data_IF_517466326034
#
_entry.id   IF_517466326034
#
_cell.length_a   1.000
_cell.length_b   1.000
_cell.length_c   1.000
_cell.angle_alpha   90.00
_cell.angle_beta   90.00
_cell.angle_gamma   90.00
#
_symmetry.space_group_name_H-M   'P 1'
#
loop_
_entity.id
_entity.type
_entity.pdbx_description
1 polymer ?
#
# COMPACT_ATOMS: atom_id res chain seq x y z
N UNK A 1 -10.73 -56.99 -50.93
CA UNK A 1 -9.75 -55.37 -50.52
C UNK A 1 -10.25 -54.40 -49.53
N UNK A 2 -11.30 -54.92 -48.40
CA UNK A 2 -11.91 -54.57 -47.80
C UNK A 2 -11.90 -54.31 -46.28
N UNK A 3 -10.77 -55.16 -45.81
CA UNK A 3 -10.81 -55.64 -44.35
C UNK A 3 -9.22 -55.11 -43.87
N UNK A 4 -8.92 -53.98 -44.18
CA UNK A 4 -7.49 -53.38 -44.33
C UNK A 4 -7.64 -51.84 -43.90
N UNK A 5 -9.08 -51.50 -44.49
CA UNK A 5 -9.48 -50.18 -44.41
C UNK A 5 -10.09 -49.99 -42.74
N UNK A 6 -10.16 -50.96 -42.23
CA UNK A 6 -11.45 -50.91 -40.57
C UNK A 6 -9.70 -51.08 -39.76
N UNK A 7 -8.95 -52.03 -39.79
CA UNK A 7 -7.41 -51.80 -38.75
C UNK A 7 -6.83 -50.76 -38.85
N UNK A 8 -6.31 -50.25 -39.80
CA UNK A 8 -6.03 -48.85 -40.05
C UNK A 8 -6.70 -47.52 -39.33
N UNK A 9 -7.84 -47.62 -39.43
CA UNK A 9 -9.00 -46.69 -38.68
C UNK A 9 -8.53 -46.72 -37.11
N UNK A 10 -8.57 -47.75 -36.85
CA UNK A 10 -8.48 -48.53 -35.49
C UNK A 10 -6.94 -48.11 -34.72
N UNK A 11 -6.41 -48.39 -35.74
CA UNK A 11 -4.80 -47.86 -35.05
C UNK A 11 -4.67 -46.11 -35.58
N UNK A 12 -5.85 -45.69 -36.22
CA UNK A 12 -5.48 -44.12 -36.56
C UNK A 12 -6.39 -43.27 -35.21
N UNK A 13 -7.16 -44.21 -34.58
CA UNK A 13 -7.86 -43.77 -33.29
C UNK A 13 -7.36 -44.25 -32.16
N UNK A 14 -6.62 -45.17 -32.36
CA UNK A 14 -5.73 -45.38 -30.72
C UNK A 14 -4.64 -44.63 -30.47
N UNK A 15 -3.64 -44.49 -31.30
CA UNK A 15 -2.64 -43.36 -31.73
C UNK A 15 -3.44 -42.13 -31.59
N UNK A 16 -4.32 -41.35 -32.41
CA UNK A 16 -4.91 -40.04 -31.65
C UNK A 16 -5.20 -40.16 -30.16
N UNK A 17 -6.00 -41.00 -29.88
CA UNK A 17 -6.48 -41.14 -28.24
C UNK A 17 -5.50 -41.28 -27.50
N UNK A 18 -4.11 -41.96 -27.20
CA UNK A 18 -2.90 -41.93 -26.98
C UNK A 18 -2.31 -40.46 -26.89
N UNK A 19 -2.10 -39.71 -28.20
CA UNK A 19 -1.54 -38.96 -27.89
C UNK A 19 -2.45 -37.44 -27.29
N UNK A 20 -3.76 -37.82 -27.21
CA UNK A 20 -4.42 -36.64 -26.55
C UNK A 20 -4.33 -37.14 -24.95
N UNK A 21 -4.63 -38.32 -24.44
CA UNK A 21 -3.67 -38.52 -23.42
C UNK A 21 -2.68 -37.80 -22.79
N UNK A 22 -1.57 -38.14 -23.50
CA UNK A 22 -0.47 -37.91 -23.42
C UNK A 22 -0.34 -36.36 -22.99
N UNK A 23 -0.76 -35.45 -24.17
CA UNK A 23 -1.16 -34.06 -24.28
C UNK A 23 -2.09 -33.78 -22.85
N UNK A 24 -2.71 -34.11 -22.75
CA UNK A 24 -3.60 -33.80 -20.78
C UNK A 24 -2.44 -34.20 -20.09
N UNK A 25 -1.88 -35.45 -19.71
CA UNK A 25 -0.77 -35.33 -19.27
C UNK A 25 0.08 -34.91 -18.91
N UNK A 26 0.55 -34.68 -20.02
CA UNK A 26 1.83 -33.07 -19.65
C UNK A 26 1.59 -31.74 -19.17
N UNK A 27 0.80 -31.43 -20.39
CA UNK A 27 -0.23 -30.43 -19.75
C UNK A 27 -0.54 -30.05 -18.21
N UNK A 28 -1.21 -31.12 -17.45
CA UNK A 28 -1.50 -31.78 -16.43
C UNK A 28 0.05 -31.30 -15.09
N UNK A 29 1.35 -32.11 -15.99
CA UNK A 29 2.33 -31.96 -15.37
C UNK A 29 2.76 -30.78 -14.77
N UNK A 30 2.89 -29.79 -16.32
CA UNK A 30 3.46 -28.44 -16.39
C UNK A 30 3.07 -27.54 -15.46
N UNK A 31 1.32 -27.71 -15.49
CA UNK A 31 0.54 -27.08 -14.51
C UNK A 31 0.70 -27.39 -13.29
N UNK A 32 1.15 -28.54 -12.98
CA UNK A 32 1.54 -28.96 -11.42
C UNK A 32 2.94 -28.54 -11.29
N UNK A 33 3.46 -28.74 -12.24
CA UNK A 33 5.16 -27.72 -11.98
C UNK A 33 5.01 -26.50 -11.60
N UNK A 34 4.42 -25.84 -12.41
CA UNK A 34 4.27 -24.23 -11.84
C UNK A 34 3.88 -23.69 -10.13
N UNK A 35 3.14 -25.00 -9.58
CA UNK A 35 2.92 -24.52 -8.48
C UNK A 35 4.06 -24.53 -7.68
N UNK A 36 4.97 -25.99 -7.68
CA UNK A 36 6.20 -26.47 -7.30
C UNK A 36 7.31 -25.26 -6.93
N UNK A 37 7.44 -24.96 -8.71
CA UNK A 37 8.77 -24.21 -9.05
C UNK A 37 8.51 -22.96 -9.10
N UNK A 38 8.51 -22.29 -8.01
CA UNK A 38 8.29 -20.76 -7.90
C UNK A 38 9.37 -20.25 -8.39
N UNK A 39 9.12 -19.48 -9.51
CA UNK A 39 10.08 -18.54 -9.97
C UNK A 39 10.18 -17.10 -9.23
N UNK A 40 11.62 -16.48 -9.15
CA UNK A 40 11.73 -15.58 -8.34
C UNK A 40 10.64 -14.02 -9.37
N UNK A 41 9.50 -13.16 -8.87
CA UNK A 41 9.17 -12.45 -8.78
C UNK A 41 9.99 -10.94 -8.05
N UNK A 42 10.28 -10.79 -6.94
CA UNK A 42 10.73 -9.35 -6.92
C UNK A 42 12.29 -9.30 -7.34
N UNK A 43 12.75 -9.39 -7.88
CA UNK A 43 14.26 -9.45 -8.47
C UNK A 43 15.13 -8.33 -8.90
N UNK A 44 14.70 -7.18 -8.77
CA UNK A 44 15.40 -5.96 -9.18
C UNK A 44 16.72 -5.57 -8.09
N UNK A 45 17.69 -5.20 -9.00
CA UNK A 45 19.13 -4.47 -7.92
C UNK A 45 18.73 -3.96 -7.05
N UNK A 46 17.57 -2.81 -7.08
CA UNK A 46 17.50 -1.41 -5.85
C UNK A 46 16.50 -2.47 -5.32
N UNK A 47 17.06 -2.62 -4.15
CA UNK A 47 15.55 -3.39 -2.87
C UNK A 47 14.89 -1.80 -2.32
N UNK A 48 13.96 -2.21 -1.81
CA UNK A 48 13.03 -1.11 -0.99
C UNK A 48 14.07 -0.54 0.09
N UNK A 49 14.59 -1.21 1.04
CA UNK A 49 15.39 0.03 1.95
C UNK A 49 16.82 0.34 0.80
N UNK A 50 17.29 -0.17 0.06
CA UNK A 50 18.54 0.66 -1.05
C UNK A 50 17.57 1.84 -1.25
N UNK A 51 16.25 1.75 -2.19
CA UNK A 51 15.89 3.06 -2.54
C UNK A 51 15.36 3.83 -1.76
N UNK A 52 14.94 3.86 0.11
CA UNK A 52 14.11 4.65 0.98
C UNK A 52 15.95 5.02 1.39
N UNK A 53 17.18 4.50 1.45
CA UNK A 53 18.45 5.06 1.82
C UNK A 53 18.76 6.69 0.47
N UNK A 54 18.34 6.23 -0.60
CA UNK A 54 18.94 7.08 -1.84
C UNK A 54 18.01 8.21 -1.40
N UNK A 55 16.51 8.13 -0.97
CA UNK A 55 15.94 9.36 -0.91
C UNK A 55 16.51 9.83 0.06
N UNK A 56 17.13 9.16 1.54
CA UNK A 56 17.45 9.91 2.63
C UNK A 56 18.67 10.64 2.32
N UNK A 57 19.38 10.20 1.31
CA UNK A 57 20.83 10.73 1.04
C UNK A 57 21.10 11.99 -0.42
N UNK A 58 19.81 11.51 -0.82
CA UNK A 58 19.65 12.66 -2.78
C UNK A 58 19.52 13.77 -2.22
N UNK A 59 18.68 14.12 -3.55
CA UNK A 59 18.44 15.51 -3.38
C UNK A 59 17.30 15.50 -2.31
N UNK A 60 17.14 16.78 -1.34
CA UNK A 60 16.20 17.12 -0.40
C UNK A 60 14.43 17.12 -0.87
N UNK A 61 14.64 17.34 -1.90
CA UNK A 61 12.74 17.50 -3.01
C UNK A 61 12.42 16.11 -3.10
N UNK A 62 13.41 15.09 -3.24
CA UNK A 62 12.83 13.90 -4.00
C UNK A 62 12.02 13.02 -2.75
N UNK A 63 12.76 13.07 -1.37
CA UNK A 63 11.56 12.41 -0.20
C UNK A 63 10.31 13.25 -0.39
N UNK A 64 10.10 14.37 -0.39
CA UNK A 64 9.46 15.47 -0.35
C UNK A 64 8.27 15.16 -1.01
N UNK A 65 8.30 14.77 -2.41
CA UNK A 65 7.97 13.97 -3.66
C UNK A 65 7.05 12.92 -3.43
N UNK A 66 7.90 12.12 -3.02
CA UNK A 66 7.83 10.47 -2.78
C UNK A 66 6.94 10.41 -0.92
N UNK A 67 7.24 11.25 -0.65
CA UNK A 67 6.94 10.88 0.45
C UNK A 67 6.14 11.90 1.83
N UNK A 68 5.53 12.67 0.98
CA UNK A 68 5.07 14.10 1.15
C UNK A 68 6.09 14.91 1.85
N UNK A 69 6.81 14.67 2.90
CA UNK A 69 7.39 15.45 3.83
C UNK A 69 8.77 15.86 3.65
N UNK A 70 9.46 16.26 4.42
CA UNK A 70 10.79 16.97 4.48
C UNK A 70 11.82 15.59 5.03
N UNK A 71 13.14 15.73 4.89
CA UNK A 71 13.91 14.83 5.58
C UNK A 71 13.95 14.68 6.62
N UNK A 72 14.51 15.89 7.34
CA UNK A 72 14.28 16.14 8.63
C UNK A 72 12.38 15.43 9.89
N UNK A 73 11.78 15.71 9.04
CA UNK A 73 9.99 15.55 9.65
C UNK A 73 10.18 13.63 9.52
N UNK A 74 11.10 13.55 8.15
CA UNK A 74 10.21 11.93 8.38
C UNK A 74 11.91 10.81 9.51
N UNK A 75 12.93 11.73 9.52
CA UNK A 75 13.82 11.37 10.70
C UNK A 75 13.06 11.80 12.13
N UNK A 76 12.28 12.55 12.18
CA UNK A 76 12.06 12.85 13.40
C UNK A 76 10.94 11.73 13.73
N UNK A 77 9.89 11.58 12.48
CA UNK A 77 8.90 10.41 12.90
C UNK A 77 9.11 9.03 12.96
N UNK A 78 10.19 8.84 12.58
CA UNK A 78 10.90 7.31 12.39
C UNK A 78 11.18 7.52 13.77
N UNK A 79 11.87 8.24 14.65
CA UNK A 79 12.58 8.23 16.14
C UNK A 79 11.13 8.62 17.24
N UNK A 80 10.31 9.12 17.16
CA UNK A 80 8.79 9.09 17.90
C UNK A 80 8.02 7.78 17.62
N UNK A 81 8.14 6.86 16.21
CA UNK A 81 7.50 5.60 16.28
C UNK A 81 8.78 4.69 17.00
N UNK A 82 10.01 4.79 16.72
CA UNK A 82 10.94 4.32 17.25
C UNK A 82 10.68 3.94 19.25
N UNK A 83 10.39 5.42 19.56
CA UNK A 83 10.12 5.96 20.84
C UNK A 83 9.03 5.25 21.55
N UNK A 84 7.92 5.16 20.80
CA UNK A 84 6.85 4.22 21.30
C UNK A 84 6.80 2.86 21.11
N UNK A 85 7.89 1.96 21.12
CA UNK A 85 8.18 0.77 20.79
C UNK A 85 7.91 0.19 19.05
N UNK A 86 7.80 0.67 18.31
CA UNK A 86 7.92 0.06 16.59
C UNK A 86 9.38 -0.14 15.90
N UNK A 87 9.25 -1.07 15.70
CA UNK A 87 10.81 -1.36 15.35
C UNK A 87 10.85 -2.48 13.94
N UNK A 88 11.88 -1.86 13.40
CA UNK A 88 11.85 -3.20 11.52
C UNK A 88 11.56 -4.26 12.14
N UNK A 89 11.35 -5.27 11.28
CA UNK A 89 11.52 -6.81 11.31
C UNK A 89 13.02 -7.03 10.65
N UNK A 90 13.19 -8.29 10.74
CA UNK A 90 14.46 -8.57 10.40
C UNK A 90 14.70 -8.18 8.93
N UNK A 91 13.66 -8.38 8.16
CA UNK A 91 13.34 -8.22 6.51
C UNK A 91 13.43 -6.78 6.17
N UNK A 92 13.06 -6.33 6.89
CA UNK A 92 12.52 -4.75 6.53
C UNK A 92 12.66 -3.55 7.71
N UNK A 93 13.39 -2.67 7.29
CA UNK A 93 13.91 -1.21 8.70
C UNK A 93 12.88 -0.89 8.78
N UNK A 94 12.78 0.22 9.93
CA UNK A 94 11.60 0.85 10.39
C UNK A 94 11.48 2.11 9.61
N UNK A 95 12.46 2.63 8.61
CA UNK A 95 12.30 3.70 7.93
C UNK A 95 11.78 2.99 6.68
N UNK A 96 12.01 1.95 6.32
CA UNK A 96 11.23 1.16 5.12
C UNK A 96 10.10 1.09 5.36
N UNK A 97 9.33 0.91 6.41
CA UNK A 97 7.71 0.25 6.53
C UNK A 97 6.79 1.95 6.63
N UNK A 98 7.88 2.98 7.46
CA UNK A 98 7.14 4.11 7.31
C UNK A 98 7.13 4.74 5.93
N UNK A 99 8.22 4.43 5.06
CA UNK A 99 8.29 4.88 4.00
C UNK A 99 7.32 4.12 2.93
N UNK A 100 7.07 3.20 3.30
CA UNK A 100 6.00 2.37 2.32
C UNK A 100 4.57 2.81 3.18
N UNK A 101 4.38 3.45 3.90
CA UNK A 101 3.03 3.67 4.60
C UNK A 101 2.65 4.92 3.29
N UNK A 102 4.23 5.99 3.96
CA UNK A 102 4.01 7.54 3.37
C UNK A 102 3.56 7.21 1.56
N UNK A 103 4.43 6.43 1.03
CA UNK A 103 4.54 6.47 0.11
C UNK A 103 3.18 5.62 -0.89
N UNK A 104 2.78 5.05 0.33
CA UNK A 104 1.08 4.55 -0.83
C UNK A 104 0.18 5.55 -0.25
N UNK A 105 -0.25 6.29 1.15
CA UNK A 105 -0.92 7.72 1.45
C UNK A 105 -0.48 8.80 0.25
N UNK A 106 0.42 8.93 -0.43
CA UNK A 106 0.89 10.24 -1.21
C UNK A 106 0.67 9.67 -2.36
N UNK A 107 1.01 8.78 -2.80
CA UNK A 107 0.98 8.53 -4.57
C UNK A 107 -0.86 7.47 -4.82
N UNK A 108 -1.37 7.17 -3.72
CA UNK A 108 -2.56 6.42 -4.53
C UNK A 108 -2.65 5.08 -5.03
N UNK A 109 -1.29 4.53 -5.14
CA UNK A 109 -0.70 3.05 -5.95
C UNK A 109 -1.54 1.85 -5.14
N UNK A 110 -1.72 1.00 -6.60
CA UNK A 110 -2.10 -0.12 -5.32
C UNK A 110 -0.87 -1.32 -5.04
N UNK A 111 -1.23 -1.94 -4.06
CA UNK A 111 -0.36 -2.83 -3.23
C UNK A 111 0.82 -3.69 -4.15
N UNK A 112 -0.07 -3.75 -5.45
CA UNK A 112 0.74 -4.75 -6.31
C UNK A 112 1.77 -3.32 -6.59
N UNK A 113 1.77 -2.59 -6.95
CA UNK A 113 3.11 -1.61 -7.57
C UNK A 113 3.57 -0.98 -6.65
N UNK A 114 3.14 -1.10 -5.40
CA UNK A 114 3.74 -0.41 -4.09
C UNK A 114 4.46 -2.00 -4.08
N UNK A 115 4.43 -2.80 -3.86
CA UNK A 115 5.15 -4.16 -3.52
C UNK A 115 6.23 -4.76 -4.78
N UNK A 116 6.16 -4.09 -5.76
CA UNK A 116 6.75 -3.62 -7.11
C UNK A 116 8.30 -2.71 -6.96
N UNK A 117 7.52 -1.46 -6.34
CA UNK A 117 8.46 -0.89 -6.29
C UNK A 117 9.49 -1.10 -4.96
N UNK A 118 8.84 -1.37 -4.09
CA UNK A 118 9.79 -1.92 -2.90
C UNK A 118 10.13 -3.15 -2.80
N UNK A 119 10.09 -3.79 -3.81
CA UNK A 119 10.70 -5.12 -3.87
C UNK A 119 10.30 -6.45 -2.78
N UNK A 120 8.98 -6.13 -2.42
CA UNK A 120 7.95 -6.99 -1.27
C UNK A 120 6.45 -7.79 -1.68
N UNK A 121 6.99 -8.95 -0.98
CA UNK A 121 5.19 -9.40 -1.60
C UNK A 121 4.28 -8.48 -1.06
N UNK A 122 3.54 -8.83 -1.73
CA UNK A 122 2.07 -7.90 -1.43
C UNK A 122 1.92 -8.16 0.54
N UNK A 123 1.59 -9.04 0.92
CA UNK A 123 1.47 -9.68 2.03
C UNK A 123 2.55 -9.03 3.65
N UNK A 124 3.80 -8.56 2.60
CA UNK A 124 4.98 -7.84 3.66
C UNK A 124 4.47 -6.18 3.45
N UNK A 125 4.10 -5.72 2.21
CA UNK A 125 3.73 -4.23 1.82
C UNK A 125 2.33 -4.05 2.87
N UNK A 126 1.45 -4.99 2.96
CA UNK A 126 0.26 -5.01 3.64
C UNK A 126 0.37 -4.53 5.20
N UNK A 127 1.35 -6.25 5.57
CA UNK A 127 1.59 -5.86 7.42
C UNK A 127 2.48 -4.63 7.28
N UNK A 128 3.17 -3.98 6.79
CA UNK A 128 3.82 -2.56 7.39
C UNK A 128 3.08 -1.41 7.06
N UNK A 129 2.10 -1.35 6.15
CA UNK A 129 1.03 -0.52 5.93
C UNK A 129 0.11 -0.50 7.24
N UNK A 130 -0.22 -1.71 7.51
CA UNK A 130 -0.81 -1.36 8.69
C UNK A 130 -0.44 -1.40 10.42
N UNK A 131 0.77 -1.66 10.35
CA UNK A 131 2.04 -1.42 11.54
C UNK A 131 2.06 -0.35 11.77
N UNK A 132 1.98 0.86 10.53
CA UNK A 132 2.28 2.31 10.68
C UNK A 132 0.92 3.04 11.00
N UNK A 133 0.14 2.72 10.17
CA UNK A 133 -0.84 2.97 10.61
C UNK A 133 -1.70 2.55 12.00
N UNK A 134 -1.69 1.75 12.51
CA UNK A 134 -2.07 1.43 13.54
C UNK A 134 -1.01 2.33 14.84
N UNK A 135 0.36 2.35 14.77
CA UNK A 135 1.15 3.07 15.52
C UNK A 135 1.01 4.96 15.49
N UNK A 136 0.43 5.22 14.34
CA UNK A 136 0.51 6.67 14.25
C UNK A 136 -1.25 7.25 14.52
N UNK A 137 -2.10 5.97 14.53
CA UNK A 137 -3.65 6.24 15.01
C UNK A 137 -3.35 5.87 16.63
N UNK A 138 -2.43 5.32 17.13
CA UNK A 138 -2.53 4.86 19.01
C UNK A 138 -2.26 6.10 19.60
N UNK A 139 -3.17 6.21 20.76
CA UNK A 139 -3.04 7.05 21.37
C UNK A 139 -2.06 7.74 21.96
N UNK A 140 -0.64 6.78 22.30
CA UNK A 140 0.60 7.29 22.48
C UNK A 140 1.38 8.14 21.45
N UNK A 141 0.71 8.17 20.22
CA UNK A 141 1.14 9.15 19.15
C UNK A 141 -0.06 10.22 18.27
N UNK A 142 -1.27 9.49 18.25
CA UNK A 142 -2.66 10.10 17.72
C UNK A 142 -2.44 11.24 18.68
N UNK A 143 -2.61 11.74 19.90
CA UNK A 143 -2.79 12.41 21.26
C UNK A 143 -2.14 13.38 21.22
N UNK A 144 -0.76 12.80 21.03
CA UNK A 144 0.31 14.17 21.07
C UNK A 144 0.03 14.91 19.85
N UNK A 145 -0.06 14.73 18.95
CA UNK A 145 0.22 15.08 17.57
C UNK A 145 -1.36 16.03 16.88
N UNK A 146 -2.28 15.31 17.23
CA UNK A 146 -3.44 15.55 16.71
C UNK A 146 -4.45 16.18 17.83
N UNK A 147 -4.29 17.63 17.62
CA UNK A 147 -5.44 17.86 19.12
C UNK A 147 -6.19 18.63 18.02
N UNK A 148 -8.00 18.50 18.31
CA UNK A 148 -9.21 18.51 17.66
C UNK A 148 -9.13 19.78 18.36
N UNK A 149 -9.49 21.21 18.01
CA UNK A 149 -9.93 22.36 18.24
C UNK A 149 -11.38 21.97 19.32
N UNK A 150 -11.43 21.64 20.35
CA UNK A 150 -12.83 22.24 20.92
C UNK A 150 -13.73 23.34 21.04
N UNK A 151 -15.06 22.87 20.41
CA UNK A 151 -16.04 24.14 20.74
C UNK A 151 -15.71 25.44 21.48
N UNK A 152 -14.88 25.51 22.64
CA UNK A 152 -14.73 25.96 23.78
C UNK A 152 -14.07 26.60 23.33
N UNK A 153 -13.12 26.94 22.02
CA UNK A 153 -11.28 27.57 21.97
C UNK A 153 -12.08 28.57 20.85
N UNK A 154 -11.54 29.79 21.05
CA UNK A 154 -12.31 31.13 20.19
C UNK A 154 -11.81 30.75 19.23
N UNK A 155 -12.24 31.10 18.01
CA UNK A 155 -11.77 30.91 16.36
C UNK A 155 -10.63 31.97 16.43
N UNK A 156 -9.14 30.86 15.46
CA UNK A 156 -8.63 31.44 15.45
C UNK A 156 -8.36 33.27 14.65
N UNK A 157 -7.69 34.38 15.48
CA UNK A 157 -7.35 35.87 14.87
C UNK A 157 -7.29 35.77 13.66
N UNK A 158 -5.94 34.80 13.23
CA UNK A 158 -6.03 35.07 11.53
C UNK A 158 -7.66 34.45 10.93
N UNK A 159 -8.47 33.76 11.06
CA UNK A 159 -9.93 33.65 10.55
C UNK A 159 -10.55 34.63 10.87
N UNK A 160 -10.93 35.41 12.25
CA UNK A 160 -11.70 36.51 12.36
C UNK A 160 -11.17 38.02 11.70
N UNK A 161 -10.05 37.95 11.82
CA UNK A 161 -9.49 39.38 11.18
C UNK A 161 -9.40 39.22 9.22
N UNK A 162 -10.11 38.41 8.54
CA UNK A 162 -9.95 37.88 7.42
C UNK A 162 -11.32 38.00 6.97
N UNK A 163 -12.05 39.09 6.20
CA UNK A 163 -12.93 39.35 5.77
C UNK A 163 -13.37 37.50 4.22
N UNK A 164 -12.31 37.11 4.09
CA UNK A 164 -12.28 36.09 3.21
C UNK A 164 -12.40 35.07 3.86
N UNK A 165 -12.32 34.84 5.37
CA UNK A 165 -12.52 33.38 6.08
C UNK A 165 -13.52 33.61 6.55
N UNK A 166 -14.16 34.89 7.35
CA UNK A 166 -15.10 35.19 8.49
C UNK A 166 -15.96 35.90 7.70
N UNK A 167 -17.37 35.59 7.75
CA UNK A 167 -17.96 34.24 9.16
C UNK A 167 -18.09 33.15 8.32
N UNK A 168 -17.66 33.16 7.16
CA UNK A 168 -17.74 31.24 6.92
C UNK A 168 -16.99 30.53 7.51
N UNK A 169 -15.98 30.39 8.12
CA UNK A 169 -15.05 29.57 9.05
C UNK A 169 -15.82 29.94 10.30
N UNK A 170 -16.59 30.64 11.21
CA UNK A 170 -17.04 31.03 12.23
C UNK A 170 -17.33 29.92 13.79
N UNK A 171 -17.69 28.75 12.64
CA UNK A 171 -17.15 27.42 13.85
C UNK A 171 -16.79 26.52 13.37
N UNK A 172 -15.65 26.62 12.53
CA UNK A 172 -14.96 25.32 12.02
C UNK A 172 -13.96 24.61 13.17
N UNK A 173 -14.18 23.82 13.41
CA UNK A 173 -13.03 23.05 14.66
C UNK A 173 -12.35 22.31 13.95
N UNK A 174 -12.06 22.48 12.69
CA UNK A 174 -10.71 22.10 12.06
C UNK A 174 -11.18 21.89 10.44
N UNK A 175 -10.02 21.98 9.59
CA UNK A 175 -9.63 22.44 8.60
C UNK A 175 -9.08 20.71 8.24
N UNK A 176 -9.81 20.12 7.72
CA UNK A 176 -9.12 18.80 6.74
C UNK A 176 -8.63 19.22 5.38
N UNK A 177 -7.53 18.42 5.19
CA UNK A 177 -7.47 19.10 4.00
C UNK A 177 -8.31 19.07 2.81
N UNK A 178 -8.31 20.49 1.71
CA UNK A 178 -9.30 20.05 1.12
C UNK A 178 -9.94 18.88 0.21
N UNK A 179 -9.75 17.83 0.61
CA UNK A 179 -10.30 16.73 0.22
C UNK A 179 -11.81 16.71 0.44
N UNK A 180 -12.36 16.76 -0.15
CA UNK A 180 -13.69 16.49 -0.64
C UNK A 180 -14.32 15.16 -0.38
N UNK A 181 -14.62 14.37 0.69
CA UNK A 181 -14.98 13.29 0.26
C UNK A 181 -16.58 13.18 0.34
N UNK A 182 -17.10 12.74 -0.19
CA UNK A 182 -18.75 12.12 -0.64
C UNK A 182 -19.13 11.85 1.03
N UNK A 183 -19.62 12.26 1.74
CA UNK A 183 -20.25 11.73 3.21
C UNK A 183 -21.84 11.71 3.17
N UNK A 184 -22.58 10.61 3.11
CA UNK A 184 -24.16 10.56 3.40
C UNK A 184 -23.66 10.21 4.92
N UNK A 185 -24.02 10.87 5.89
CA UNK A 185 -24.37 10.43 7.14
C UNK A 185 -25.34 9.67 7.49
N UNK A 186 -25.81 9.20 8.13
CA UNK A 186 -26.66 8.18 8.50
C UNK A 186 -27.82 9.02 8.82
N UNK A 187 -29.24 8.36 8.85
CA UNK A 187 -30.35 9.12 9.29
C UNK A 187 -30.53 9.92 10.71
N UNK A 188 -29.60 9.08 11.51
CA UNK A 188 -29.60 9.65 12.77
C UNK A 188 -28.83 10.29 12.95
N UNK A 189 -28.00 10.52 12.31
CA UNK A 189 -26.74 11.56 12.06
C UNK A 189 -27.22 12.83 11.94
N UNK A 190 -27.91 12.68 10.76
CA UNK A 190 -28.67 14.06 10.19
C UNK A 190 -29.33 14.86 11.50
N UNK A 191 -29.99 14.13 12.18
CA UNK A 191 -30.69 14.86 13.52
C UNK A 191 -30.12 16.17 14.44
N UNK A 192 -28.46 15.74 14.24
CA UNK A 192 -27.80 15.91 15.33
C UNK A 192 -26.95 17.01 14.62
N UNK A 193 -26.56 17.46 13.48
CA UNK A 193 -25.91 18.60 12.76
C UNK A 193 -27.08 19.88 12.61
#
# INVERSE_FOLDING_TARGET
MSSTLTVQQRQMATAAALFVVNTVAFAAHLYAASFYIKTPYHTSALTGAGWVHELMTGHPDRIKMELGMHLHVFCALVDELRGIGIHGTYFVTLEEQVAIFFYTCVTGLSIWHVGERFQHANATISRCFLTVLFAVSSPPFYDRYVKLLTTIQPVPSHILNNPKFFPFFSGAIGAMDGSHFNCCPSAQERHLA
#
